data_IF_073067595376
#
_entry.id   IF_073067595376
#
_cell.length_a   1.000
_cell.length_b   1.000
_cell.length_c   1.000
_cell.angle_alpha   90.00
_cell.angle_beta   90.00
_cell.angle_gamma   90.00
#
_symmetry.space_group_name_H-M   'P 1'
#
loop_
_entity.id
_entity.type
_entity.pdbx_description
1 polymer ?
#
# COMPACT_ATOMS: atom_id res chain seq x y z
N UNK A 1 42.84 4.58 57.30
CA UNK A 1 41.76 3.65 56.30
C UNK A 1 40.71 4.22 56.14
N UNK A 2 40.63 5.22 55.01
CA UNK A 2 39.67 4.88 55.06
C UNK A 2 39.48 6.02 52.95
N UNK A 3 39.28 5.45 52.51
CA UNK A 3 39.35 5.32 51.17
C UNK A 3 37.96 4.37 50.23
N UNK A 4 37.27 3.96 50.58
CA UNK A 4 36.45 3.30 49.55
C UNK A 4 35.28 3.69 49.41
N UNK A 5 34.72 4.84 49.76
CA UNK A 5 33.31 5.38 49.79
C UNK A 5 33.20 6.14 48.52
N UNK A 6 34.07 6.56 47.56
CA UNK A 6 33.92 7.31 46.42
C UNK A 6 34.33 6.50 45.25
N UNK A 7 34.27 5.43 45.32
CA UNK A 7 34.82 4.82 43.89
C UNK A 7 33.60 3.77 43.25
N UNK A 8 32.18 3.67 44.19
CA UNK A 8 31.27 3.13 43.67
C UNK A 8 29.96 4.42 43.09
N UNK A 9 30.34 5.89 43.09
CA UNK A 9 29.30 6.73 42.75
C UNK A 9 29.87 7.21 40.79
N UNK A 10 30.90 6.70 40.54
CA UNK A 10 31.38 6.79 39.37
C UNK A 10 30.98 5.83 38.38
N UNK A 11 31.08 4.41 39.11
CA UNK A 11 30.54 3.38 37.75
C UNK A 11 28.93 3.79 38.07
N UNK A 12 28.23 3.98 39.06
CA UNK A 12 26.75 4.30 38.64
C UNK A 12 26.21 5.39 38.14
N UNK A 13 26.72 6.63 37.68
CA UNK A 13 27.12 7.69 37.18
C UNK A 13 27.66 7.77 35.38
N UNK A 14 28.95 6.54 35.27
CA UNK A 14 29.31 6.13 33.61
C UNK A 14 28.28 5.38 33.03
N UNK A 15 27.32 4.60 33.65
CA UNK A 15 26.45 3.74 33.04
C UNK A 15 25.32 4.12 33.24
N UNK A 16 24.55 4.93 33.77
CA UNK A 16 23.52 5.99 33.68
C UNK A 16 23.85 6.94 32.43
N UNK A 17 25.45 7.55 32.16
CA UNK A 17 25.66 8.23 30.90
C UNK A 17 25.67 7.45 29.81
N UNK A 18 26.51 6.04 29.91
CA UNK A 18 25.82 5.23 28.67
C UNK A 18 24.86 4.86 28.56
N UNK A 19 23.86 4.70 29.12
CA UNK A 19 22.36 4.30 29.05
C UNK A 19 21.91 5.03 28.48
N UNK A 20 21.95 6.97 28.59
CA UNK A 20 21.45 8.10 28.30
C UNK A 20 22.18 8.00 26.82
N UNK A 21 23.27 8.28 26.61
CA UNK A 21 23.48 8.00 25.01
C UNK A 21 22.90 6.93 24.43
N UNK A 22 23.12 5.48 24.74
CA UNK A 22 22.60 4.55 23.92
C UNK A 22 21.37 4.27 23.94
N UNK A 23 20.58 4.55 24.97
CA UNK A 23 19.05 3.95 25.01
C UNK A 23 18.12 5.18 25.07
N UNK A 24 18.84 6.35 25.00
CA UNK A 24 18.09 7.41 24.86
C UNK A 24 18.06 8.15 23.28
N UNK A 25 19.11 7.49 22.41
CA UNK A 25 18.67 7.60 21.48
C UNK A 25 17.86 6.47 20.93
N UNK A 26 18.21 4.93 21.01
CA UNK A 26 17.29 4.43 20.70
C UNK A 26 15.15 4.99 21.20
N UNK A 27 15.20 5.53 22.31
CA UNK A 27 13.70 6.23 22.82
C UNK A 27 13.32 7.33 21.71
N UNK A 28 14.34 7.66 21.24
CA UNK A 28 13.75 9.08 20.42
C UNK A 28 13.71 8.66 19.05
N UNK A 29 14.55 7.51 18.33
CA UNK A 29 13.89 6.66 17.38
C UNK A 29 12.90 6.25 17.36
N UNK A 30 12.28 5.17 18.32
CA UNK A 30 10.77 5.05 18.34
C UNK A 30 10.02 6.11 18.62
N UNK A 31 9.91 7.10 18.84
CA UNK A 31 9.27 7.98 19.46
C UNK A 31 8.53 8.35 17.92
N UNK A 32 10.38 9.04 17.16
CA UNK A 32 10.35 9.32 16.22
C UNK A 32 9.48 8.68 15.11
N UNK A 33 9.62 7.31 14.67
CA UNK A 33 8.58 6.27 14.47
C UNK A 33 7.01 6.61 14.63
N UNK A 34 6.81 6.81 15.74
CA UNK A 34 5.39 6.66 16.30
C UNK A 34 5.00 8.02 15.84
N UNK A 35 5.52 9.08 15.95
CA UNK A 35 4.55 10.38 15.14
C UNK A 35 4.75 10.03 13.93
N UNK A 36 6.14 9.39 13.01
CA UNK A 36 5.63 9.39 11.42
C UNK A 36 4.47 8.54 11.51
N UNK A 37 4.02 7.44 12.21
CA UNK A 37 3.35 6.70 12.18
C UNK A 37 1.28 7.64 12.25
N UNK A 38 1.65 8.30 12.92
CA UNK A 38 0.54 8.87 13.15
C UNK A 38 0.14 10.25 11.28
N UNK A 39 1.18 10.56 11.50
CA UNK A 39 1.35 11.67 10.05
C UNK A 39 1.05 10.84 8.72
N UNK A 40 1.55 9.61 8.77
CA UNK A 40 0.58 8.93 7.31
C UNK A 40 0.25 8.54 7.56
N UNK A 41 -0.34 7.92 8.48
CA UNK A 41 -1.88 7.61 8.92
C UNK A 41 -2.69 8.67 8.97
N UNK A 42 -2.43 9.83 8.76
CA UNK A 42 -3.59 11.27 8.84
C UNK A 42 -3.88 11.27 7.31
N UNK A 43 -2.32 11.43 6.74
CA UNK A 43 -2.27 11.77 5.15
C UNK A 43 -2.65 10.87 3.86
N UNK A 44 -2.62 9.80 4.46
CA UNK A 44 -2.67 8.31 3.74
C UNK A 44 -3.85 7.35 3.58
N UNK A 45 -4.65 7.99 4.58
CA UNK A 45 -5.76 7.03 4.81
C UNK A 45 -6.87 7.61 4.27
N UNK A 46 -7.05 8.72 4.45
CA UNK A 46 -8.05 9.36 2.96
C UNK A 46 -7.93 8.99 1.50
N UNK A 47 -7.01 9.26 1.59
CA UNK A 47 -6.56 9.27 -0.21
C UNK A 47 -6.21 7.56 -0.61
N UNK A 48 -6.04 7.01 0.16
CA UNK A 48 -6.82 5.20 0.13
C UNK A 48 -7.82 5.41 -0.71
N UNK A 49 -8.96 5.98 0.12
CA UNK A 49 -10.28 5.93 0.23
C UNK A 49 -10.67 6.29 -1.21
N UNK A 50 -9.91 7.63 -1.31
CA UNK A 50 -10.42 8.49 -2.99
C UNK A 50 -9.41 7.54 -4.05
N UNK A 51 -8.56 6.98 -4.40
CA UNK A 51 -8.09 5.72 -4.84
C UNK A 51 -8.73 5.17 -5.08
N UNK A 52 -9.78 4.48 -3.96
CA UNK A 52 -10.66 3.31 -4.13
C UNK A 52 -11.69 3.58 -5.41
N UNK A 53 -12.18 4.82 -5.01
CA UNK A 53 -13.22 5.98 -6.01
C UNK A 53 -13.08 6.03 -7.43
N UNK A 54 -11.61 6.21 -7.19
CA UNK A 54 -10.85 6.86 -9.01
C UNK A 54 -10.58 5.76 -10.02
N UNK A 55 -9.77 4.66 -9.21
CA UNK A 55 -9.77 2.91 -9.73
C UNK A 55 -11.34 2.66 -10.47
N UNK A 56 -12.64 2.65 -9.30
CA UNK A 56 -13.52 2.09 -9.69
C UNK A 56 -14.20 2.87 -10.71
N UNK A 57 -13.95 4.46 -10.71
CA UNK A 57 -14.47 4.72 -11.84
C UNK A 57 -14.04 4.63 -13.52
N UNK A 58 -13.07 3.93 -13.25
CA UNK A 58 -12.50 4.05 -14.39
C UNK A 58 -12.53 2.11 -14.61
N UNK A 59 -12.66 1.70 -13.79
CA UNK A 59 -12.79 0.30 -14.18
C UNK A 59 -14.50 -0.55 -14.72
N UNK A 60 -15.80 0.19 -13.99
CA UNK A 60 -16.66 0.71 -14.06
C UNK A 60 -17.42 0.34 -15.72
N UNK A 61 -16.84 1.56 -16.46
CA UNK A 61 -16.84 1.14 -17.99
C UNK A 61 -16.15 1.02 -18.92
N UNK A 62 -14.43 0.16 -18.34
CA UNK A 62 -14.10 -0.65 -19.25
C UNK A 62 -15.08 -2.30 -19.25
N UNK A 63 -15.10 -2.65 -17.76
CA UNK A 63 -16.16 -3.68 -17.52
C UNK A 63 -17.17 -3.91 -18.69
N UNK A 64 -18.06 -2.64 -18.59
CA UNK A 64 -19.63 -2.23 -19.06
C UNK A 64 -18.80 -2.66 -20.68
N UNK A 65 -17.35 -1.90 -21.09
CA UNK A 65 -17.11 -1.96 -22.90
C UNK A 65 -16.73 -3.08 -23.39
N UNK A 66 -16.07 -4.07 -22.38
CA UNK A 66 -15.76 -5.54 -22.10
C UNK A 66 -16.90 -6.59 -22.13
N UNK A 67 -18.03 -6.34 -21.60
CA UNK A 67 -19.20 -7.09 -21.67
C UNK A 67 -19.97 -6.90 -23.13
N UNK A 68 -20.03 -5.80 -23.90
CA UNK A 68 -20.63 -5.57 -24.63
C UNK A 68 -20.09 -5.80 -25.97
N UNK A 69 -18.56 -5.93 -26.12
CA UNK A 69 -18.10 -6.10 -26.92
C UNK A 69 -17.98 -8.35 -26.88
N UNK A 70 -18.01 -8.59 -25.82
CA UNK A 70 -18.29 -10.27 -25.58
C UNK A 70 -19.84 -10.53 -26.27
N UNK A 71 -20.76 -9.65 -26.10
CA UNK A 71 -22.18 -9.96 -26.18
C UNK A 71 -21.96 -9.54 -28.03
N UNK A 72 -21.82 -8.95 -28.53
CA UNK A 72 -22.06 -8.50 -29.41
C UNK A 72 -21.23 -9.71 -30.30
N UNK A 73 -19.57 -10.26 -30.28
CA UNK A 73 -19.21 -11.46 -30.47
C UNK A 73 -20.08 -12.51 -30.28
N UNK A 74 -20.65 -12.56 -29.80
CA UNK A 74 -21.08 -14.26 -28.97
C UNK A 74 -22.36 -13.92 -29.93
N UNK A 75 -23.28 -12.87 -30.48
CA UNK A 75 -24.66 -12.54 -31.08
C UNK A 75 -24.37 -12.26 -32.37
N UNK A 76 -22.94 -12.20 -33.13
CA UNK A 76 -22.37 -12.33 -34.60
C UNK A 76 -21.88 -13.86 -35.18
N UNK A 77 -21.58 -14.38 -33.66
CA UNK A 77 -21.30 -16.16 -34.46
C UNK A 77 -22.11 -16.95 -33.83
N UNK A 78 -23.44 -16.69 -33.23
CA UNK A 78 -24.81 -17.36 -32.99
C UNK A 78 -25.31 -18.38 -34.48
N UNK A 79 -25.05 -19.46 -34.30
CA UNK A 79 -25.44 -20.37 -36.05
C UNK A 79 -24.46 -20.60 -36.60
N UNK A 80 -23.12 -20.00 -36.09
CA UNK A 80 -21.77 -20.73 -36.57
C UNK A 80 -21.28 -21.82 -36.20
N UNK A 81 -21.21 -23.01 -37.28
CA UNK A 81 -20.37 -24.06 -36.19
C UNK A 81 -18.96 -23.94 -36.28
N UNK A 82 -18.26 -23.32 -36.10
CA UNK A 82 -16.98 -23.03 -36.00
C UNK A 82 -16.84 -21.98 -34.87
N UNK A 83 -16.58 -23.04 -34.04
CA UNK A 83 -16.46 -22.58 -32.84
C UNK A 83 -15.31 -22.01 -31.94
N UNK A 84 -14.20 -22.35 -33.41
CA UNK A 84 -12.68 -21.94 -33.16
C UNK A 84 -12.48 -20.36 -33.45
N UNK A 85 -13.73 -19.88 -34.08
CA UNK A 85 -13.26 -18.47 -34.68
C UNK A 85 -13.70 -17.38 -33.04
N UNK A 86 -14.99 -17.96 -32.50
CA UNK A 86 -15.42 -17.36 -31.46
C UNK A 86 -14.63 -17.70 -30.29
N UNK A 87 -13.83 -18.50 -30.36
CA UNK A 87 -12.82 -18.33 -29.09
C UNK A 87 -11.67 -17.95 -28.95
N UNK A 88 -10.93 -17.54 -29.88
CA UNK A 88 -10.47 -16.87 -30.34
C UNK A 88 -10.72 -15.10 -30.30
N UNK A 89 -11.27 -14.94 -30.56
CA UNK A 89 -11.40 -13.62 -30.64
C UNK A 89 -12.21 -13.26 -28.81
N UNK A 90 -13.16 -13.62 -27.96
CA UNK A 90 -13.40 -13.68 -27.31
C UNK A 90 -12.03 -13.90 -26.01
N UNK A 91 -11.03 -14.21 -26.47
CA UNK A 91 -9.80 -14.88 -25.84
C UNK A 91 -9.34 -13.35 -26.29
N UNK A 92 -9.22 -13.01 -26.98
CA UNK A 92 -8.05 -11.65 -27.24
C UNK A 92 -8.92 -10.18 -26.31
N UNK A 93 -10.43 -10.26 -26.20
CA UNK A 93 -10.85 -9.70 -25.65
C UNK A 93 -10.64 -9.52 -24.38
N UNK A 94 -10.60 -11.07 -23.72
CA UNK A 94 -10.70 -11.33 -22.22
C UNK A 94 -8.61 -10.69 -21.73
N UNK A 95 -7.99 -11.28 -22.53
CA UNK A 95 -6.66 -10.71 -22.31
C UNK A 95 -6.92 -9.18 -22.60
N UNK A 96 -7.02 -8.18 -23.61
CA UNK A 96 -7.56 -6.73 -23.34
C UNK A 96 -7.69 -6.47 -22.02
N UNK A 97 -8.86 -7.07 -21.92
CA UNK A 97 -9.64 -6.71 -20.32
C UNK A 97 -9.04 -6.97 -19.66
N UNK A 98 -7.97 -8.06 -18.91
CA UNK A 98 -7.08 -8.35 -18.00
C UNK A 98 -5.71 -7.38 -17.79
N UNK A 99 -5.10 -7.08 -18.98
CA UNK A 99 -4.00 -6.08 -18.96
C UNK A 99 -4.44 -4.82 -18.65
N UNK A 100 -5.60 -4.25 -19.25
CA UNK A 100 -6.01 -2.88 -18.73
C UNK A 100 -6.33 -3.05 -17.24
N UNK A 101 -7.51 -3.66 -16.82
CA UNK A 101 -7.23 -4.37 -15.44
C UNK A 101 -6.99 -4.08 -14.42
N UNK A 102 -5.44 -4.67 -14.48
CA UNK A 102 -4.18 -4.86 -14.09
C UNK A 102 -3.60 -3.72 -13.78
N UNK A 103 -3.33 -2.74 -14.96
CA UNK A 103 -3.14 -1.36 -15.13
C UNK A 103 -3.63 -0.98 -14.34
N UNK A 104 -4.88 -0.50 -13.98
CA UNK A 104 -5.90 0.13 -13.46
C UNK A 104 -5.46 0.07 -11.91
N UNK A 105 -5.22 -0.95 -11.83
CA UNK A 105 -5.07 -1.63 -10.09
C UNK A 105 -6.41 -1.60 -8.96
N UNK A 106 -7.26 -2.10 -9.95
CA UNK A 106 -8.61 -2.00 -9.04
C UNK A 106 -8.97 -3.56 -8.49
N UNK A 107 -8.77 -3.60 -6.85
CA UNK A 107 -8.88 -4.84 -6.60
C UNK A 107 -9.93 -5.07 -5.67
N UNK A 108 -11.47 -4.40 -6.12
CA UNK A 108 -12.80 -4.96 -6.74
C UNK A 108 -13.14 -4.97 -4.96
N UNK A 109 -13.13 -4.16 -4.23
CA UNK A 109 -13.08 -3.34 -2.60
C UNK A 109 -14.40 -2.47 -2.85
N UNK A 110 -15.04 -2.63 -1.64
CA UNK A 110 -16.48 -1.77 -1.57
C UNK A 110 -15.99 -0.45 -1.00
N UNK A 111 -15.93 0.35 -1.87
CA UNK A 111 -14.93 1.61 -1.39
C UNK A 111 -15.72 2.37 -0.31
N UNK A 112 -17.15 2.13 0.05
CA UNK A 112 -17.87 3.06 1.37
C UNK A 112 -17.88 1.89 2.57
N UNK A 113 -16.98 1.17 2.38
CA UNK A 113 -16.87 0.32 3.39
C UNK A 113 -15.80 0.16 4.28
N UNK A 114 -14.83 1.02 3.91
CA UNK A 114 -13.85 1.02 4.40
C UNK A 114 -13.71 1.13 6.34
N UNK A 115 -13.09 0.63 7.30
CA UNK A 115 -13.02 0.78 8.56
C UNK A 115 -14.68 0.42 9.25
N UNK A 116 -15.73 -0.30 8.30
CA UNK A 116 -16.44 -0.89 8.60
C UNK A 116 -16.40 -2.37 9.32
N UNK A 117 -17.42 -2.94 10.09
CA UNK A 117 -17.59 -4.36 10.51
C UNK A 117 -17.52 -5.09 8.87
N UNK A 118 -16.84 -6.32 8.37
CA UNK A 118 -16.72 -6.99 6.96
C UNK A 118 -16.71 -6.15 5.77
N UNK A 119 -16.11 -4.78 6.20
CA UNK A 119 -15.69 -3.78 5.34
C UNK A 119 -14.46 -4.38 4.70
N UNK A 120 -13.35 -3.55 3.73
CA UNK A 120 -11.99 -3.79 4.06
C UNK A 120 -11.18 -3.02 4.99
N UNK A 121 -10.24 -3.35 5.11
CA UNK A 121 -9.25 -2.76 5.85
C UNK A 121 -8.37 -1.96 5.57
N UNK A 122 -7.92 -0.71 5.87
CA UNK A 122 -7.19 0.07 5.56
C UNK A 122 -5.58 -0.09 5.86
N UNK A 123 -4.76 -0.22 4.68
CA UNK A 123 -3.63 -0.50 4.20
C UNK A 123 -3.32 0.80 5.26
N UNK A 124 -3.52 2.19 5.45
CA UNK A 124 -2.96 2.89 5.93
C UNK A 124 -3.48 2.99 7.63
N UNK A 125 -3.63 1.92 8.47
CA UNK A 125 -3.92 1.35 9.74
C UNK A 125 -2.74 2.04 10.28
N UNK A 126 -3.15 2.62 11.99
CA UNK A 126 -2.09 2.38 12.75
C UNK A 126 -0.77 1.97 12.78
N UNK A 127 -0.59 0.57 12.48
CA UNK A 127 0.14 -0.19 12.87
C UNK A 127 0.87 -0.21 11.17
N UNK A 128 0.27 -0.16 10.52
CA UNK A 128 0.55 0.03 8.77
C UNK A 128 1.37 1.37 8.23
N UNK A 129 1.03 2.36 9.06
CA UNK A 129 1.99 3.84 9.16
C UNK A 129 2.86 4.23 9.81
N UNK A 130 2.94 3.24 10.72
CA UNK A 130 4.10 3.34 12.16
C UNK A 130 4.92 2.25 11.81
N UNK A 131 5.09 1.28 10.67
CA UNK A 131 5.59 0.29 10.15
C UNK A 131 6.57 0.76 9.13
N UNK A 132 5.74 1.97 8.35
CA UNK A 132 6.14 2.20 7.22
C UNK A 132 7.14 3.16 7.54
N UNK A 133 6.74 4.05 8.64
CA UNK A 133 8.16 5.35 9.32
C UNK A 133 9.27 4.36 9.18
N UNK A 134 8.84 2.80 10.09
CA UNK A 134 9.94 1.99 10.63
C UNK A 134 11.03 1.87 9.54
N UNK A 135 10.57 1.31 8.27
CA UNK A 135 10.67 1.10 7.07
C UNK A 135 11.99 2.31 6.16
N UNK A 136 11.30 3.76 6.44
CA UNK A 136 11.72 4.77 5.90
C UNK A 136 12.97 5.03 7.02
N UNK A 137 12.54 4.98 8.06
CA UNK A 137 14.11 5.33 8.66
C UNK A 137 15.07 4.46 8.79
N UNK A 138 14.90 3.26 8.80
CA UNK A 138 15.98 1.96 8.74
C UNK A 138 16.40 1.90 7.28
N UNK A 139 16.32 2.54 6.38
CA UNK A 139 16.50 3.04 4.95
C UNK A 139 15.91 1.46 4.50
N UNK A 140 15.79 -0.09 4.56
CA UNK A 140 14.98 -0.82 4.19
C UNK A 140 14.07 -0.09 3.01
N UNK A 141 13.67 0.35 3.47
CA UNK A 141 12.22 1.00 2.47
C UNK A 141 12.30 1.07 1.19
N UNK A 142 13.81 1.67 0.63
CA UNK A 142 14.58 2.14 -0.61
C UNK A 142 14.21 0.96 -1.31
N UNK A 143 13.96 -0.32 -1.37
CA UNK A 143 14.26 -1.81 -1.45
C UNK A 143 12.67 -2.08 -1.75
N UNK A 144 12.08 -2.12 -0.57
CA UNK A 144 10.72 -2.19 -0.84
C UNK A 144 9.27 -1.34 -0.89
N UNK A 145 9.91 -0.16 -0.66
CA UNK A 145 8.55 1.35 -0.74
C UNK A 145 8.95 1.55 -2.61
N UNK A 146 10.39 1.29 -2.99
CA UNK A 146 10.63 1.01 -4.59
C UNK A 146 9.66 0.15 -5.31
N UNK A 147 9.33 -1.04 -4.85
CA UNK A 147 8.86 -2.26 -5.24
C UNK A 147 7.05 -1.95 -4.88
N UNK A 148 6.71 -1.34 -3.94
CA UNK A 148 5.63 -1.27 -3.51
C UNK A 148 5.27 0.26 -3.96
N UNK A 149 5.70 1.10 -4.41
CA UNK A 149 5.17 2.49 -4.97
C UNK A 149 5.31 2.30 -6.87
N UNK A 150 6.43 1.51 -7.34
CA UNK A 150 6.26 1.37 -8.38
C UNK A 150 5.87 -0.02 -9.16
N UNK A 151 5.46 -0.89 -8.40
CA UNK A 151 4.35 -2.62 -9.36
C UNK A 151 2.41 -1.65 -8.37
N UNK A 152 2.89 -1.12 -7.61
CA UNK A 152 1.17 -0.97 -6.96
C UNK A 152 0.27 0.49 -7.26
N UNK A 153 0.47 1.66 -8.08
CA UNK A 153 0.16 2.58 -8.59
C UNK A 153 0.67 3.70 -9.32
N UNK A 154 1.15 3.39 -10.64
CA UNK A 154 1.66 4.70 -11.49
C UNK A 154 1.39 6.15 -11.42
N UNK A 155 0.00 6.11 -10.66
CA UNK A 155 -0.42 7.32 -10.90
C UNK A 155 0.09 8.53 -10.41
N UNK A 156 0.70 8.36 -8.94
CA UNK A 156 0.92 9.16 -7.76
C UNK A 156 2.09 9.81 -8.09
N UNK A 157 2.82 9.53 -9.21
CA UNK A 157 4.17 9.67 -9.85
C UNK A 157 3.48 11.39 -10.80
N UNK A 158 2.69 11.04 -11.75
CA UNK A 158 2.66 11.89 -12.56
C UNK A 158 1.54 13.80 -12.24
N UNK A 159 1.57 13.60 -10.82
CA UNK A 159 0.69 15.20 -10.84
C UNK A 159 1.38 15.91 -9.84
N UNK A 160 3.11 15.84 -9.64
CA UNK A 160 3.69 16.60 -8.70
C UNK A 160 5.12 16.50 -9.32
N UNK A 161 4.89 17.01 -10.47
CA UNK A 161 6.16 17.18 -11.36
C UNK A 161 6.39 18.05 -12.47
#
# INVERSE_FOLDING_TARGET
>A
MATDGKRQNGLCKSVMQFLFSNVGICVIVVLYCVAGGFIFQHLEKNNEKEICYDTRDEYIPMENKTLNQMYNVIRENLGNSDLSVLMIELRTILETFRDNSIAIGYEGDICGDYGKEGGPIYKWSWFGATYFSVTVISTIGKQIVGYFFFFGNPKIVYNNF
#
